data_IF_080819954420
#
_entry.id   IF_080819954420
#
_cell.length_a   1.000
_cell.length_b   1.000
_cell.length_c   1.000
_cell.angle_alpha   90.00
_cell.angle_beta   90.00
_cell.angle_gamma   90.00
#
_symmetry.space_group_name_H-M   'P 1'
#
loop_
_entity.id
_entity.type
_entity.pdbx_description
1 polymer ?
#
# COMPACT_ATOMS: atom_id res chain seq x y z
N UNK A 1 1.70 -7.96 -3.44
CA UNK A 1 1.49 -6.56 -3.18
C UNK A 1 0.74 -6.17 -2.27
N UNK A 2 0.52 -5.97 -1.07
CA UNK A 2 -0.67 -5.52 -0.13
C UNK A 2 -0.27 -4.02 -0.03
N UNK A 3 -1.51 -3.46 0.05
CA UNK A 3 -1.52 -1.97 1.09
C UNK A 3 -2.17 -2.07 2.01
N UNK A 4 -1.64 -1.45 3.19
CA UNK A 4 -1.72 -1.24 4.57
C UNK A 4 -2.37 0.15 4.99
N UNK A 5 -2.87 0.50 5.73
CA UNK A 5 -2.87 1.98 6.21
C UNK A 5 -2.22 1.93 7.90
N UNK A 6 -1.22 2.25 7.97
CA UNK A 6 -0.50 2.64 9.44
C UNK A 6 0.43 2.73 9.92
N UNK A 7 -0.12 4.49 10.67
CA UNK A 7 1.21 5.66 10.56
C UNK A 7 1.85 5.33 11.47
N UNK A 8 1.82 4.47 12.45
CA UNK A 8 2.44 3.86 13.87
C UNK A 8 3.63 2.95 13.05
N UNK A 9 3.64 1.96 12.25
CA UNK A 9 4.28 1.05 11.26
C UNK A 9 5.39 2.05 10.46
N UNK A 10 4.33 2.66 9.53
CA UNK A 10 5.37 4.07 8.97
C UNK A 10 6.50 4.78 9.14
N UNK A 11 5.80 5.44 10.90
CA UNK A 11 7.00 5.85 11.95
C UNK A 11 8.10 4.98 11.88
N UNK A 12 7.90 3.65 12.40
CA UNK A 12 8.54 3.02 13.30
C UNK A 12 9.62 2.79 11.98
N UNK A 13 9.30 2.76 10.50
CA UNK A 13 10.32 2.12 9.26
C UNK A 13 10.85 3.71 8.93
N UNK A 14 10.54 4.84 9.27
CA UNK A 14 11.30 5.88 8.73
C UNK A 14 12.20 6.42 9.83
N UNK A 15 12.00 5.53 11.42
CA UNK A 15 12.97 6.16 12.57
C UNK A 15 14.34 4.87 11.91
N UNK A 16 14.08 3.77 11.78
CA UNK A 16 14.97 3.10 11.28
C UNK A 16 15.72 3.29 10.23
N UNK A 17 15.06 3.79 9.25
CA UNK A 17 15.86 3.69 7.81
C UNK A 17 16.02 2.51 7.06
N UNK A 18 16.06 2.95 5.41
CA UNK A 18 16.22 1.94 4.71
C UNK A 18 17.54 1.26 4.62
N UNK A 19 17.07 -0.12 4.28
CA UNK A 19 17.43 -1.46 4.26
C UNK A 19 18.02 -1.71 5.62
N UNK A 20 17.34 -1.65 6.43
CA UNK A 20 17.18 -2.42 8.01
C UNK A 20 16.06 -3.31 8.22
N UNK A 21 16.08 -4.29 9.00
CA UNK A 21 14.94 -5.21 8.98
C UNK A 21 14.74 -4.78 10.46
N UNK A 22 13.38 -4.69 10.79
CA UNK A 22 12.39 -4.57 11.44
C UNK A 22 11.57 -5.52 11.61
N UNK A 23 10.70 -5.68 13.37
CA UNK A 23 9.82 -6.22 14.01
C UNK A 23 8.87 -5.19 13.56
N UNK A 24 7.29 -5.47 12.94
CA UNK A 24 6.14 -4.29 12.50
C UNK A 24 5.33 -5.22 13.79
N UNK A 25 4.42 -4.95 13.97
CA UNK A 25 2.78 -5.12 14.18
C UNK A 25 1.47 -4.00 13.34
N UNK A 26 1.41 -4.57 12.36
CA UNK A 26 0.44 -4.23 11.17
C UNK A 26 -1.03 -4.82 11.28
N UNK A 27 -1.82 -3.71 10.92
CA UNK A 27 -3.39 -3.87 10.87
C UNK A 27 -3.86 -3.65 12.30
N UNK A 28 -5.23 -3.15 12.61
CA UNK A 28 -6.21 -3.34 13.97
C UNK A 28 -5.68 -1.93 14.40
N UNK A 29 -5.21 -0.62 13.73
CA UNK A 29 -4.95 0.25 14.56
C UNK A 29 -6.31 1.36 14.26
N UNK A 30 -6.94 1.25 13.46
CA UNK A 30 -8.61 1.85 13.70
C UNK A 30 -9.19 0.93 13.71
N UNK A 31 -9.52 0.00 13.99
CA UNK A 31 -10.52 -1.19 14.66
C UNK A 31 -9.80 -2.40 15.05
N UNK A 32 -9.95 -2.64 16.05
CA UNK A 32 -9.62 -3.70 17.14
C UNK A 32 -10.95 -4.88 17.39
N UNK A 33 -11.78 -4.65 17.03
CA UNK A 33 -12.89 -5.91 16.61
C UNK A 33 -12.71 -7.02 15.73
N UNK A 34 -12.10 -6.57 15.04
CA UNK A 34 -12.02 -7.55 13.43
C UNK A 34 -10.38 -8.35 13.69
N UNK A 35 -9.92 -8.69 15.12
CA UNK A 35 -8.66 -9.30 15.10
C UNK A 35 -7.77 -8.58 15.68
N UNK A 36 -6.54 -9.25 15.48
CA UNK A 36 -5.29 -8.76 16.26
C UNK A 36 -4.32 -8.32 15.05
N UNK A 37 -3.11 -7.49 15.74
CA UNK A 37 -2.14 -7.03 14.37
C UNK A 37 -1.86 -7.93 14.27
N UNK A 38 -0.95 -8.35 12.96
CA UNK A 38 0.48 -9.47 12.55
C UNK A 38 1.06 -8.62 12.65
N UNK A 39 2.38 -9.38 13.36
CA UNK A 39 3.98 -9.18 13.59
C UNK A 39 4.27 -9.73 12.81
N UNK A 40 5.28 -9.17 12.05
CA UNK A 40 6.36 -9.40 10.98
C UNK A 40 7.64 -9.50 11.10
N UNK A 41 8.81 -9.52 11.04
CA UNK A 41 9.75 -9.03 10.51
C UNK A 41 10.50 -9.13 9.32
N UNK A 42 10.22 -7.89 8.78
CA UNK A 42 10.35 -7.27 7.29
C UNK A 42 11.40 -6.31 7.10
N UNK A 43 12.18 -6.04 5.81
CA UNK A 43 12.96 -5.27 5.22
C UNK A 43 12.19 -4.15 4.87
N UNK A 44 12.99 -3.02 4.76
CA UNK A 44 12.82 -1.63 4.66
C UNK A 44 13.55 -1.61 2.77
N UNK A 45 12.32 -1.23 1.85
CA UNK A 45 13.02 -1.56 0.97
C UNK A 45 12.73 -0.05 0.23
N UNK A 46 11.95 0.67 0.93
CA UNK A 46 11.98 2.40 0.19
C UNK A 46 11.20 3.25 1.25
N UNK A 47 11.49 4.05 1.37
CA UNK A 47 10.74 5.28 2.31
C UNK A 47 10.35 6.59 1.30
N UNK A 48 9.09 6.98 1.52
CA UNK A 48 8.96 8.48 0.30
C UNK A 48 7.72 9.16 1.53
N UNK A 49 7.82 10.37 1.27
CA UNK A 49 6.98 11.38 1.67
C UNK A 49 5.22 11.26 1.34
N UNK A 50 5.09 9.67 0.59
CA UNK A 50 3.80 9.52 0.28
C UNK A 50 3.14 10.69 -0.48
N UNK A 51 3.93 11.94 -0.94
CA UNK A 51 2.70 12.46 -2.46
C UNK A 51 3.20 11.93 -3.27
N UNK A 52 2.08 12.01 -4.26
CA UNK A 52 1.57 11.51 -5.73
C UNK A 52 0.83 12.38 -6.55
N UNK A 53 0.49 12.50 -7.61
CA UNK A 53 -0.71 12.96 -8.27
C UNK A 53 -1.61 12.26 -8.91
N UNK A 54 -3.20 12.66 -9.12
CA UNK A 54 -3.66 11.28 -9.53
C UNK A 54 -3.98 11.25 -10.56
N UNK A 55 -4.18 10.69 -11.69
CA UNK A 55 -4.03 10.53 -13.22
C UNK A 55 -5.51 9.63 -13.73
N UNK A 56 -6.23 11.00 -14.60
CA UNK A 56 -7.50 10.61 -14.92
C UNK A 56 -8.82 10.73 -14.06
N UNK A 57 -9.81 10.34 -14.62
CA UNK A 57 -10.90 10.51 -13.82
C UNK A 57 -11.59 12.04 -13.16
N UNK A 58 -12.06 11.90 -11.83
CA UNK A 58 -12.33 13.64 -11.46
C UNK A 58 -11.50 13.89 -10.58
N UNK A 59 -10.47 13.51 -10.01
CA UNK A 59 -9.20 13.37 -9.31
C UNK A 59 -8.61 14.08 -10.30
N UNK A 60 -8.27 14.02 -11.34
CA UNK A 60 -6.84 14.45 -12.47
C UNK A 60 -6.24 15.34 -11.87
N UNK A 61 -4.63 15.29 -11.64
CA UNK A 61 -3.86 16.46 -11.62
C UNK A 61 -4.02 16.73 -10.23
N UNK A 62 -4.81 16.22 -8.98
CA UNK A 62 -5.22 16.72 -7.63
C UNK A 62 -4.19 16.17 -7.24
N UNK A 63 -3.20 16.65 -6.03
CA UNK A 63 -2.20 15.99 -5.10
C UNK A 63 -3.13 15.06 -4.36
N UNK A 64 -2.37 13.66 -3.86
CA UNK A 64 -2.50 13.41 -3.16
C UNK A 64 -1.26 12.70 -2.20
N UNK A 65 -1.83 12.60 -0.56
CA UNK A 65 -0.57 12.41 0.44
C UNK A 65 -1.02 11.39 0.92
N UNK A 66 -0.47 10.49 0.90
CA UNK A 66 -0.58 9.15 1.73
C UNK A 66 0.23 9.79 3.21
N UNK A 67 1.29 10.68 3.58
CA UNK A 67 2.33 10.97 4.69
C UNK A 67 3.30 10.28 4.19
N UNK A 68 4.48 10.52 5.39
CA UNK A 68 5.29 9.15 5.70
C UNK A 68 5.15 8.09 5.20
N UNK A 69 5.77 7.10 4.08
CA UNK A 69 5.26 5.66 3.77
C UNK A 69 6.51 5.33 3.40
N UNK A 70 6.15 3.76 3.26
CA UNK A 70 7.06 2.61 2.90
C UNK A 70 6.89 1.86 2.38
N UNK A 71 7.66 1.03 2.01
CA UNK A 71 7.78 -0.17 0.80
C UNK A 71 8.58 -1.50 2.04
N UNK A 72 8.02 -2.41 2.50
CA UNK A 72 8.58 -3.22 3.37
C UNK A 72 8.33 -4.55 2.33
N UNK A 73 9.19 -5.47 3.09
CA UNK A 73 9.25 -6.90 2.15
C UNK A 73 9.26 -7.69 3.24
N UNK A 74 8.73 -8.74 3.27
CA UNK A 74 8.95 -9.99 3.79
C UNK A 74 8.74 -11.20 3.14
N UNK A 75 9.58 -12.38 2.93
CA UNK A 75 9.33 -13.67 2.05
C UNK A 75 8.81 -13.57 0.80
N UNK A 76 9.12 -12.32 -0.26
CA UNK A 76 8.68 -12.07 -1.52
C UNK A 76 7.46 -11.36 -1.69
N UNK A 77 6.82 -10.94 -0.71
CA UNK A 77 5.48 -10.05 -0.23
C UNK A 77 6.11 -8.96 -0.48
N UNK A 78 5.40 -7.79 -0.92
CA UNK A 78 6.13 -6.32 -0.67
C UNK A 78 4.60 -5.42 0.01
N UNK A 79 4.88 -5.11 0.70
CA UNK A 79 4.01 -4.31 1.95
C UNK A 79 4.04 -2.75 1.68
N UNK A 80 3.05 -1.85 1.30
CA UNK A 80 2.64 -1.20 0.69
C UNK A 80 2.03 -0.13 2.16
N UNK A 81 3.01 0.92 3.34
CA UNK A 81 2.55 0.86 4.15
C UNK A 81 2.57 2.54 4.44
N UNK A 82 1.31 3.13 4.06
CA UNK A 82 1.04 4.71 4.16
C UNK A 82 0.63 5.09 5.62
N UNK A 83 1.15 6.16 6.08
CA UNK A 83 0.84 7.00 7.48
C UNK A 83 -1.02 7.43 7.54
N UNK A 84 -1.51 8.08 6.53
CA UNK A 84 -2.89 8.41 5.83
C UNK A 84 -3.61 7.44 4.92
N UNK A 85 -4.91 7.59 4.64
CA UNK A 85 -5.71 6.59 4.23
C UNK A 85 -5.55 7.75 2.86
N UNK A 86 -5.89 7.42 1.43
CA UNK A 86 -6.31 8.60 0.27
C UNK A 86 -7.02 7.16 -0.66
N UNK A 87 -8.02 7.83 -1.46
CA UNK A 87 -8.33 6.83 -2.35
C UNK A 87 -8.17 6.47 -3.47
N UNK A 88 -8.05 5.39 -3.79
CA UNK A 88 -7.51 4.68 -4.68
C UNK A 88 -8.04 4.38 -5.83
N UNK A 89 -7.65 5.17 -7.25
CA UNK A 89 -8.60 5.82 -8.35
C UNK A 89 -8.11 5.08 -9.45
N UNK A 90 -6.92 5.29 -9.80
CA UNK A 90 -6.35 5.01 -10.83
C UNK A 90 -4.63 4.00 -10.44
N UNK A 91 -4.28 3.70 -9.04
CA UNK A 91 -3.46 3.18 -8.12
C UNK A 91 -1.93 3.57 -8.70
N UNK A 92 -1.80 5.10 -8.61
CA UNK A 92 -0.60 6.25 -8.84
C UNK A 92 -0.37 5.90 -7.65
N UNK A 93 -0.55 5.76 -6.54
CA UNK A 93 0.08 5.37 -5.43
C UNK A 93 1.41 4.49 -5.42
N UNK A 94 0.97 3.89 -6.17
CA UNK A 94 2.01 2.02 -6.11
C UNK A 94 3.78 2.96 -6.84
N UNK A 95 3.27 3.35 -7.78
CA UNK A 95 4.32 3.83 -8.89
C UNK A 95 4.89 5.18 -7.71
N UNK A 96 4.29 5.79 -7.36
CA UNK A 96 4.68 7.11 -6.48
C UNK A 96 5.41 6.06 -5.60
N UNK A 97 5.17 5.14 -4.53
CA UNK A 97 5.83 4.22 -3.83
C UNK A 97 7.41 3.63 -4.64
N UNK A 98 7.51 3.13 -6.16
CA UNK A 98 8.31 2.86 -6.76
C UNK A 98 7.78 1.35 -6.98
N UNK A 99 6.82 1.13 -7.00
CA UNK A 99 6.28 -0.27 -7.25
C UNK A 99 6.16 -0.39 -8.45
N UNK A 100 6.62 -1.43 -9.49
CA UNK A 100 6.22 -1.96 -10.30
C UNK A 100 5.13 -2.76 -10.64
N UNK A 101 3.59 -2.63 -10.22
CA UNK A 101 2.86 -3.11 -10.54
C UNK A 101 2.27 -3.96 -11.62
N UNK A 102 3.03 -4.07 -12.94
CA UNK A 102 2.83 -5.00 -13.84
C UNK A 102 3.90 -5.57 -13.93
N UNK A 103 5.26 -5.91 -12.89
CA UNK A 103 5.69 -6.72 -12.09
C UNK A 103 5.28 -7.91 -11.00
N UNK A 104 4.03 -7.27 -10.80
CA UNK A 104 3.23 -8.36 -9.47
C UNK A 104 2.50 -9.50 -10.05
N UNK A 105 3.19 -10.64 -8.94
CA UNK A 105 2.20 -11.93 -9.32
C UNK A 105 1.07 -11.78 -8.92
N UNK A 106 0.61 -11.24 -7.86
CA UNK A 106 -0.65 -10.53 -7.14
C UNK A 106 -0.74 -9.24 -6.86
N UNK A 107 -1.50 -8.62 -7.10
CA UNK A 107 -2.12 -7.38 -6.27
C UNK A 107 -3.25 -6.98 -5.31
N UNK A 108 -3.28 -6.84 -4.23
CA UNK A 108 -4.18 -7.18 -3.27
C UNK A 108 -4.65 -5.26 -3.12
N UNK A 109 -6.05 -5.10 -3.78
CA UNK A 109 -6.46 -3.93 -4.22
C UNK A 109 -7.78 -3.80 -3.33
N UNK A 110 -7.98 -2.79 -1.98
CA UNK A 110 -8.88 -2.45 -1.50
C UNK A 110 -9.97 -1.44 -1.53
N UNK A 111 -9.95 -1.06 -2.78
CA UNK A 111 -10.72 -0.22 -3.93
C UNK A 111 -12.28 -1.15 -4.36
N UNK A 112 -13.13 -1.46 -3.87
CA UNK A 112 -14.07 -2.54 -4.65
C UNK A 112 -14.94 -1.85 -5.83
N UNK A 113 -14.57 -0.53 -6.20
CA UNK A 113 -15.33 -0.17 -7.27
C UNK A 113 -14.59 0.30 -8.02
N UNK A 114 -13.43 0.99 -8.41
CA UNK A 114 -12.45 1.21 -9.34
C UNK A 114 -11.30 0.48 -9.55
N UNK A 115 -11.10 -0.90 -9.37
CA UNK A 115 -10.05 -1.77 -8.80
C UNK A 115 -9.52 -1.94 -10.53
N UNK A 116 -10.37 -2.06 -11.16
CA UNK A 116 -10.75 -2.55 -12.92
C UNK A 116 -9.74 -1.27 -13.96
N UNK A 117 -10.23 0.11 -13.44
CA UNK A 117 -9.50 0.71 -13.69
C UNK A 117 -7.88 1.05 -13.40
N UNK A 118 -7.66 0.84 -12.31
CA UNK A 118 -6.43 0.59 -12.04
C UNK A 118 -5.64 0.06 -12.31
N UNK A 119 -5.83 -1.44 -12.76
CA UNK A 119 -5.03 -2.44 -12.77
C UNK A 119 -5.63 -3.39 -14.24
N UNK A 120 -6.58 -2.75 -15.16
CA UNK A 120 -6.67 -4.07 -16.23
C UNK A 120 -6.07 -3.61 -17.17
N UNK A 121 -5.11 -2.47 -16.74
CA UNK A 121 -3.61 -2.90 -17.97
C UNK A 121 -2.66 -3.57 -17.75
N UNK A 122 -2.76 -4.68 -16.32
CA UNK A 122 -1.96 -5.27 -15.80
C UNK A 122 -2.35 -6.88 -15.03
N UNK A 123 -3.48 -7.29 -15.11
CA UNK A 123 -4.23 -7.81 -14.47
C UNK A 123 -5.07 -8.38 -15.68
N UNK A 124 -4.83 -10.08 -15.58
CA UNK A 124 -5.85 -10.90 -16.31
C UNK A 124 -7.15 -11.62 -15.55
N UNK A 125 -6.98 -11.56 -14.48
CA UNK A 125 -7.40 -12.59 -13.39
C UNK A 125 -8.05 -10.92 -12.17
N UNK A 126 -9.57 -11.00 -12.07
CA UNK A 126 -9.75 -10.35 -11.07
C UNK A 126 -10.87 -11.27 -10.15
N UNK A 127 -10.00 -11.36 -8.81
CA UNK A 127 -10.94 -12.20 -7.85
C UNK A 127 -11.54 -11.42 -6.69
N UNK A 128 -12.80 -11.22 -6.77
CA UNK A 128 -13.45 -10.43 -5.64
C UNK A 128 -13.46 -11.29 -4.18
N UNK A 129 -13.23 -11.08 -3.04
CA UNK A 129 -13.27 -11.69 -1.49
C UNK A 129 -14.47 -10.78 -1.00
N UNK A 130 -15.50 -10.05 -1.98
CA UNK A 130 -16.24 -9.36 -0.97
C UNK A 130 -17.89 -10.50 -1.27
N UNK A 131 -17.84 -11.20 -2.23
CA UNK A 131 -19.06 -12.27 -1.74
C UNK A 131 -18.81 -13.29 -1.78
N UNK A 132 -17.87 -13.76 -0.94
CA UNK A 132 -18.01 -14.93 -0.15
C UNK A 132 -19.17 -15.08 1.33
#
# INVERSE_FOLDING_TARGET
MIPVVDQAAAAKCHAAGKGSIVTLQLGHQHDIQWGSPVQLEVEIVRLTDGCFTYEGGIWDGCEGHMGPSAVVKVAGVFICIASFPTYEWCGEQYPSLGIDVAAMKFIVAKNPMNYLMAFEHCSQLFLSLIHI
#
